data_IF_861207347219
#
_entry.id   IF_861207347219
#
_cell.length_a   1.000
_cell.length_b   1.000
_cell.length_c   1.000
_cell.angle_alpha   90.00
_cell.angle_beta   90.00
_cell.angle_gamma   90.00
#
_symmetry.space_group_name_H-M   'P 1'
#
loop_
_entity.id
_entity.type
_entity.pdbx_description
1 polymer ?
#
# COMPACT_ATOMS: atom_id res chain seq x y z
N UNK A 1 9.10 2.70 12.31
CA UNK A 1 9.97 2.18 11.04
C UNK A 1 10.38 3.18 10.14
N UNK A 2 11.49 2.92 9.63
CA UNK A 2 11.82 4.17 8.67
C UNK A 2 12.37 3.16 7.01
N UNK A 3 11.02 3.98 5.85
CA UNK A 3 10.82 3.55 5.03
C UNK A 3 11.09 4.71 3.76
N UNK A 4 12.07 4.47 2.43
CA UNK A 4 11.99 5.31 1.54
C UNK A 4 10.84 4.99 0.11
N UNK A 5 11.18 5.89 -0.68
CA UNK A 5 10.25 5.44 -2.00
C UNK A 5 11.20 4.40 -2.55
N UNK A 6 10.70 4.00 -3.21
CA UNK A 6 11.54 2.74 -4.27
C UNK A 6 12.30 3.40 -5.44
N UNK A 7 11.68 4.81 -5.81
CA UNK A 7 12.78 5.68 -6.49
C UNK A 7 13.01 6.97 -5.50
N UNK A 8 14.14 7.29 -6.12
CA UNK A 8 14.66 8.26 -5.40
C UNK A 8 15.09 9.57 -6.52
N UNK A 9 14.62 10.31 -6.70
CA UNK A 9 14.16 11.68 -7.76
C UNK A 9 14.65 13.11 -6.98
N UNK A 10 15.71 13.94 -7.56
CA UNK A 10 15.99 15.42 -7.42
C UNK A 10 14.44 16.16 -6.81
N UNK A 11 14.70 16.60 -5.28
CA UNK A 11 13.75 17.86 -5.08
C UNK A 11 13.77 18.54 -6.50
N UNK A 12 12.63 19.03 -6.34
CA UNK A 12 12.72 20.39 -7.19
C UNK A 12 12.34 21.69 -6.00
N UNK A 13 12.87 22.83 -6.79
CA UNK A 13 12.52 23.87 -5.89
C UNK A 13 11.46 24.43 -5.28
N UNK A 14 11.71 24.46 -4.05
CA UNK A 14 9.91 25.13 -3.34
C UNK A 14 9.25 23.99 -2.91
N UNK A 15 9.63 22.69 -3.39
CA UNK A 15 8.77 21.55 -3.15
C UNK A 15 8.43 20.91 -1.93
N UNK A 16 7.57 20.91 -1.33
CA UNK A 16 7.35 20.21 -0.42
C UNK A 16 7.15 18.83 0.02
N UNK A 17 7.94 18.75 1.21
CA UNK A 17 7.79 17.13 1.49
C UNK A 17 6.75 15.75 0.58
N UNK A 18 6.01 15.91 1.07
CA UNK A 18 4.92 15.51 0.32
C UNK A 18 4.48 15.32 -1.11
N UNK A 19 4.27 16.67 -1.49
CA UNK A 19 4.77 16.42 -2.81
C UNK A 19 5.79 16.01 -3.83
N UNK A 20 6.94 15.82 -3.22
CA UNK A 20 8.17 15.08 -3.12
C UNK A 20 8.01 13.62 -3.28
N UNK A 21 7.19 13.14 -2.04
CA UNK A 21 7.00 11.56 -2.15
C UNK A 21 6.21 11.36 -2.68
N UNK A 22 4.82 12.06 -3.64
CA UNK A 22 3.91 11.56 -4.17
C UNK A 22 4.34 11.47 -5.75
N UNK A 23 5.92 12.21 -6.28
CA UNK A 23 6.31 12.51 -7.25
C UNK A 23 7.34 11.23 -7.84
N UNK A 24 7.66 10.41 -6.40
CA UNK A 24 8.33 9.19 -6.60
C UNK A 24 7.85 8.13 -6.49
N UNK A 25 6.80 8.34 -6.24
CA UNK A 25 5.52 7.12 -6.63
C UNK A 25 4.14 7.33 -7.69
N UNK A 26 4.43 8.30 -8.83
CA UNK A 26 3.48 8.37 -9.84
C UNK A 26 2.82 6.86 -10.41
N UNK A 27 1.49 6.39 -9.92
CA UNK A 27 0.63 5.51 -10.25
C UNK A 27 0.09 5.13 -11.25
N UNK A 28 -0.25 4.16 -11.71
CA UNK A 28 -1.38 4.05 -13.12
C UNK A 28 -2.51 3.36 -12.08
N UNK A 29 -3.32 4.55 -12.27
CA UNK A 29 -4.90 4.23 -11.92
C UNK A 29 -5.60 3.37 -12.40
N UNK A 30 -4.94 2.76 -13.36
CA UNK A 30 -5.31 1.40 -14.05
C UNK A 30 -5.35 0.04 -13.67
N UNK A 31 -3.95 0.18 -11.91
CA UNK A 31 -3.52 -0.61 -12.10
C UNK A 31 -3.39 -0.60 -10.29
N UNK A 32 -4.24 -0.14 -9.67
CA UNK A 32 -4.47 0.63 -7.94
C UNK A 32 -4.08 -0.45 -7.22
N UNK A 33 -3.48 -0.19 -6.44
CA UNK A 33 -4.25 -1.17 -4.77
C UNK A 33 -5.56 -0.20 -4.48
N UNK A 34 -6.16 -1.29 -3.82
CA UNK A 34 -6.31 -2.89 -3.75
C UNK A 34 -7.44 -3.18 -4.98
N UNK A 35 -7.87 -3.14 -5.42
CA UNK A 35 -8.43 -3.22 -6.61
C UNK A 35 -8.17 -2.26 -7.55
N UNK A 36 -8.07 -2.93 -8.92
CA UNK A 36 -8.26 -2.22 -10.55
C UNK A 36 -9.67 -1.89 -10.32
N UNK A 37 -9.28 -0.54 -11.53
CA UNK A 37 -10.68 -0.27 -12.60
C UNK A 37 -11.46 -1.78 -13.17
N UNK A 38 -10.79 -2.97 -13.39
CA UNK A 38 -11.48 -4.18 -14.02
C UNK A 38 -11.91 -4.66 -12.44
N UNK A 39 -11.99 -4.60 -11.50
CA UNK A 39 -12.84 -5.00 -10.41
C UNK A 39 -11.78 -6.17 -10.02
N UNK A 40 -10.37 -6.65 -10.37
CA UNK A 40 -9.56 -7.80 -10.09
C UNK A 40 -8.72 -6.91 -8.72
N UNK A 41 -8.59 -7.95 -7.71
CA UNK A 41 -7.94 -8.01 -6.72
C UNK A 41 -5.97 -7.61 -6.69
N UNK A 42 -5.70 -6.25 -6.82
CA UNK A 42 -4.17 -6.06 -7.14
C UNK A 42 -3.62 -5.68 -5.33
N UNK A 43 -2.50 -6.91 -5.20
CA UNK A 43 -1.83 -6.35 -4.09
C UNK A 43 -0.81 -5.49 -3.85
N UNK A 44 -0.66 -4.65 -5.12
CA UNK A 44 0.49 -3.80 -4.60
C UNK A 44 0.41 -2.98 -6.15
N UNK A 45 0.76 -1.66 -6.39
CA UNK A 45 0.72 -0.61 -7.65
C UNK A 45 1.88 -1.02 -8.81
N UNK A 46 1.13 -0.49 -9.51
CA UNK A 46 2.30 -0.10 -10.45
C UNK A 46 3.14 1.45 -10.59
N UNK A 47 3.91 1.38 -10.47
CA UNK A 47 4.56 2.67 -10.65
C UNK A 47 5.13 3.19 -11.61
N UNK A 48 5.07 4.22 -12.28
CA UNK A 48 5.37 4.92 -13.57
C UNK A 48 6.87 5.62 -13.35
N UNK A 49 7.44 4.97 -14.31
CA UNK A 49 8.75 6.25 -14.89
C UNK A 49 8.50 5.79 -15.59
N UNK A 50 9.68 7.26 -16.15
CA UNK A 50 10.20 7.66 -17.40
C UNK A 50 11.37 7.16 -17.95
N UNK A 51 11.66 6.59 -18.99
CA UNK A 51 12.62 6.01 -19.14
C UNK A 51 12.89 7.53 -20.25
N UNK A 52 13.79 8.01 -20.64
CA UNK A 52 14.44 8.88 -21.53
C UNK A 52 15.46 8.04 -22.44
N UNK A 53 15.44 6.92 -23.31
CA UNK A 53 16.29 6.54 -24.07
C UNK A 53 17.52 7.48 -24.78
N UNK A 54 16.77 8.53 -24.93
CA UNK A 54 17.74 10.02 -25.81
C UNK A 54 18.94 10.85 -25.04
N UNK A 55 18.12 10.65 -24.03
CA UNK A 55 19.18 11.53 -22.50
C UNK A 55 20.05 10.30 -21.62
N UNK A 56 20.88 9.25 -22.68
CA UNK A 56 21.89 8.73 -22.32
C UNK A 56 21.40 7.86 -20.58
N UNK A 57 22.57 7.22 -20.59
CA UNK A 57 22.38 6.32 -19.35
C UNK A 57 22.44 6.70 -18.27
N UNK A 58 22.60 8.48 -17.73
CA UNK A 58 22.41 8.95 -16.62
C UNK A 58 21.03 9.49 -15.68
N UNK A 59 19.60 8.92 -16.39
CA UNK A 59 18.77 9.17 -16.48
C UNK A 59 18.38 7.47 -16.40
N UNK A 60 18.42 6.71 -16.41
CA UNK A 60 17.57 5.21 -15.86
C UNK A 60 16.98 5.33 -14.40
N UNK A 61 15.91 5.32 -14.44
CA UNK A 61 15.61 4.95 -12.92
C UNK A 61 15.80 3.81 -12.36
N UNK A 62 16.68 3.80 -11.18
CA UNK A 62 17.01 2.30 -10.69
C UNK A 62 15.78 2.23 -9.79
N UNK A 63 15.87 0.87 -9.68
CA UNK A 63 14.49 0.59 -8.48
C UNK A 63 15.63 0.19 -7.14
N UNK A 64 15.48 0.79 -6.38
CA UNK A 64 15.73 0.49 -4.81
C UNK A 64 15.15 0.14 -3.95
N UNK A 65 15.92 -0.58 -2.78
CA UNK A 65 15.54 -0.99 -1.24
C UNK A 65 14.46 -0.09 -0.46
N UNK A 66 13.83 -0.55 -0.30
CA UNK A 66 12.98 0.72 0.85
C UNK A 66 13.35 0.67 2.19
N UNK A 67 14.19 -0.52 2.51
CA UNK A 67 14.31 -0.48 3.62
C UNK A 67 15.21 -1.32 3.84
N UNK A 68 16.44 -2.16 5.00
CA UNK A 68 17.43 -2.39 4.73
C UNK A 68 16.85 -3.50 4.65
N UNK A 69 17.31 -5.12 4.66
CA UNK A 69 16.68 -6.16 4.46
C UNK A 69 17.79 -7.40 3.54
N UNK A 70 16.86 -8.52 3.41
CA UNK A 70 17.39 -9.68 2.86
C UNK A 70 16.64 -9.87 2.13
N UNK A 71 17.51 -10.56 0.81
CA UNK A 71 17.02 -11.56 -0.29
C UNK A 71 16.16 -12.45 -0.30
N UNK A 72 14.80 -12.85 0.04
CA UNK A 72 14.56 -14.30 0.22
C UNK A 72 14.29 -14.59 -1.28
N UNK A 73 13.75 -14.44 -2.44
CA UNK A 73 14.39 -14.96 -3.84
C UNK A 73 14.40 -13.66 -4.67
N UNK A 74 14.28 -13.75 -5.50
CA UNK A 74 14.56 -12.90 -6.81
C UNK A 74 14.40 -14.13 -8.27
N UNK A 75 14.19 -13.03 -9.09
CA UNK A 75 14.97 -13.96 -10.39
C UNK A 75 15.01 -13.09 -11.93
N UNK A 76 16.09 -13.41 -12.43
CA UNK A 76 16.98 -12.31 -13.08
C UNK A 76 15.82 -11.90 -14.70
N UNK A 77 15.75 -11.07 -14.95
CA UNK A 77 14.57 -11.11 -16.68
C UNK A 77 14.76 -12.00 -17.33
N UNK A 78 14.07 -12.81 -18.19
CA UNK A 78 14.20 -13.38 -19.19
C UNK A 78 14.77 -13.09 -20.41
N UNK A 79 15.10 -13.55 -21.41
CA UNK A 79 16.19 -12.79 -22.48
C UNK A 79 14.65 -11.95 -23.40
N UNK A 80 15.28 -11.63 -24.42
CA UNK A 80 13.89 -10.56 -25.18
C UNK A 80 12.84 -11.78 -26.09
N UNK A 81 13.57 -12.97 -27.06
CA UNK A 81 12.42 -14.02 -27.03
C UNK A 81 11.67 -14.18 -26.55
N UNK A 82 11.62 -14.58 -25.16
CA UNK A 82 10.95 -15.61 -24.20
C UNK A 82 9.89 -13.88 -23.48
N UNK A 83 10.41 -12.51 -23.52
CA UNK A 83 9.35 -11.33 -23.48
C UNK A 83 8.74 -11.24 -24.40
N UNK A 84 8.85 -11.47 -25.95
CA UNK A 84 8.08 -10.84 -26.99
C UNK A 84 7.11 -12.06 -27.20
N UNK A 85 7.36 -13.27 -26.25
CA UNK A 85 5.96 -14.13 -26.51
C UNK A 85 5.12 -14.94 -25.09
N UNK A 86 4.09 -15.70 -25.89
CA UNK A 86 3.34 -15.68 -24.65
C UNK A 86 3.88 -16.53 -23.38
N UNK A 87 3.60 -16.02 -22.20
CA UNK A 87 2.57 -15.33 -21.39
C UNK A 87 2.82 -13.82 -21.30
N UNK A 88 4.01 -13.49 -21.45
CA UNK A 88 4.68 -12.24 -21.33
C UNK A 88 4.63 -11.07 -22.18
N UNK A 89 3.58 -11.65 -23.33
CA UNK A 89 3.40 -10.46 -24.51
C UNK A 89 2.05 -10.75 -24.46
N UNK A 90 0.85 -10.33 -24.02
CA UNK A 90 -0.55 -10.91 -23.92
C UNK A 90 -1.18 -9.43 -24.58
N UNK A 91 -1.05 -8.27 -23.85
CA UNK A 91 -1.50 -6.73 -24.19
C UNK A 91 -0.26 -5.78 -23.77
N UNK A 92 0.75 -6.29 -24.37
CA UNK A 92 2.01 -6.11 -25.09
C UNK A 92 3.11 -6.58 -23.86
N UNK A 93 4.44 -6.37 -24.39
CA UNK A 93 5.45 -7.02 -23.43
C UNK A 93 5.69 -6.17 -21.70
N UNK A 94 6.05 -7.13 -21.55
CA UNK A 94 5.95 -7.47 -20.13
C UNK A 94 7.19 -8.33 -19.73
N UNK A 95 8.08 -7.28 -18.67
CA UNK A 95 9.49 -8.11 -17.71
C UNK A 95 9.15 -8.75 -16.91
N UNK A 96 9.97 -9.84 -16.67
CA UNK A 96 9.38 -10.64 -15.76
C UNK A 96 10.43 -11.09 -14.52
N UNK A 97 11.41 -10.29 -14.50
CA UNK A 97 12.39 -9.83 -13.50
C UNK A 97 11.63 -9.50 -12.27
N UNK A 98 11.76 -9.84 -10.74
CA UNK A 98 11.50 -9.98 -9.83
C UNK A 98 12.12 -9.84 -8.51
N UNK A 99 12.57 -9.41 -7.29
CA UNK A 99 12.81 -9.20 -6.55
C UNK A 99 12.17 -9.49 -4.57
N UNK A 100 12.25 -10.12 -3.97
CA UNK A 100 11.65 -10.21 -3.03
C UNK A 100 12.33 -9.83 -1.58
N UNK A 101 12.09 -8.84 -1.24
CA UNK A 101 13.02 -8.49 0.16
C UNK A 101 12.24 -9.01 1.55
N UNK A 102 13.13 -9.15 2.61
CA UNK A 102 12.70 -9.52 4.11
C UNK A 102 12.92 -8.23 4.69
N UNK A 103 12.60 -7.45 5.66
CA UNK A 103 12.60 -6.40 6.31
C UNK A 103 12.36 -6.88 7.66
N UNK A 104 13.28 -6.68 8.99
CA UNK A 104 12.55 -6.21 10.47
C UNK A 104 12.92 -5.23 10.77
N UNK A 105 12.10 -4.61 11.51
CA UNK A 105 12.10 -3.28 12.49
C UNK A 105 11.40 -3.82 13.68
N UNK A 106 11.93 -2.37 13.96
CA UNK A 106 11.16 -2.24 15.48
C UNK A 106 10.04 -0.94 15.88
N UNK A 107 8.85 -1.45 16.32
CA UNK A 107 7.77 -0.75 15.96
C UNK A 107 7.33 -0.18 18.00
N UNK A 108 7.88 0.64 18.57
CA UNK A 108 7.64 0.37 20.32
C UNK A 108 8.95 -0.18 20.74
N UNK A 109 8.36 -0.59 22.04
CA UNK A 109 9.00 -0.96 22.85
C UNK A 109 8.78 -2.59 23.07
N UNK A 110 10.26 -2.97 22.58
CA UNK A 110 10.80 -4.47 22.06
C UNK A 110 9.57 -4.96 20.57
N UNK A 111 8.79 -4.67 20.68
CA UNK A 111 7.87 -5.00 19.29
C UNK A 111 8.61 -5.10 18.55
N UNK A 112 9.34 -6.10 17.40
CA UNK A 112 9.22 -6.31 15.95
C UNK A 112 8.26 -6.73 15.00
N UNK A 113 8.47 -6.50 14.13
CA UNK A 113 7.63 -6.49 12.65
C UNK A 113 8.85 -6.58 11.96
N UNK A 114 8.02 -8.31 11.27
CA UNK A 114 8.98 -8.57 9.62
C UNK A 114 7.47 -8.22 8.80
N UNK A 115 7.90 -7.49 7.79
CA UNK A 115 7.15 -7.39 6.37
C UNK A 115 8.35 -7.63 5.50
N UNK A 116 7.62 -7.66 4.14
CA UNK A 116 8.15 -7.86 2.66
C UNK A 116 7.69 -6.74 2.15
N UNK A 117 8.82 -6.59 0.70
CA UNK A 117 8.66 -5.80 -0.31
C UNK A 117 9.15 -6.58 -1.00
N UNK A 118 8.03 -6.43 -2.00
CA UNK A 118 8.22 -7.01 -3.65
C UNK A 118 7.90 -6.19 -4.55
N UNK A 119 8.88 -6.52 -5.26
CA UNK A 119 9.25 -5.31 -7.10
C UNK A 119 9.40 -6.53 -7.86
N UNK A 120 8.23 -6.77 -8.92
CA UNK A 120 8.23 -6.92 -10.38
C UNK A 120 8.62 -6.56 -11.47
N UNK A 121 8.27 -7.17 -12.42
CA UNK A 121 8.84 -6.20 -13.81
C UNK A 121 9.57 -5.53 -13.95
N UNK A 122 11.00 -5.97 -13.39
CA UNK A 122 12.66 -5.55 -13.45
C UNK A 122 13.18 -6.09 -14.85
N UNK A 123 13.96 -5.35 -15.71
CA UNK A 123 14.73 -5.55 -16.74
C UNK A 123 15.95 -5.27 -16.16
N UNK A 124 16.58 -5.83 -17.54
CA UNK A 124 18.69 -5.91 -17.54
C UNK A 124 18.65 -6.79 -16.08
N UNK A 125 20.13 -6.18 -16.53
CA UNK A 125 20.72 -6.49 -14.97
C UNK A 125 20.34 -6.06 -13.65
N UNK A 126 19.82 -7.42 -12.42
CA UNK A 126 19.95 -7.02 -11.19
C UNK A 126 21.23 -6.98 -10.33
N UNK A 127 21.23 -6.23 -10.04
CA UNK A 127 22.72 -5.29 -8.18
C UNK A 127 23.32 -6.77 -8.26
N UNK A 128 24.65 -7.22 -8.62
CA UNK A 128 25.33 -8.04 -7.90
C UNK A 128 24.68 -8.47 -6.32
N UNK A 129 24.70 -7.76 -5.86
CA UNK A 129 24.36 -8.09 -4.12
C UNK A 129 22.57 -8.71 -3.82
N UNK A 130 22.26 -8.94 -5.17
CA UNK A 130 21.18 -9.53 -5.33
C UNK A 130 21.16 -11.41 -5.18
N UNK A 131 21.65 -11.84 -4.75
CA UNK A 131 21.32 -13.33 -4.62
C UNK A 131 20.75 -13.56 -3.00
N UNK A 132 20.01 -14.89 -2.35
CA UNK A 132 19.35 -15.30 -1.77
C UNK A 132 19.81 -15.14 -0.33
N UNK A 133 19.81 -14.75 0.53
CA UNK A 133 20.34 -14.31 1.91
C UNK A 133 20.84 -13.05 1.39
N UNK A 134 21.58 -12.58 0.45
CA UNK A 134 21.84 -11.65 0.28
C UNK A 134 21.12 -10.27 1.18
N UNK A 135 21.97 -9.21 1.91
CA UNK A 135 21.67 -8.29 2.67
C UNK A 135 21.88 -7.04 1.47
N UNK A 136 20.78 -6.21 1.65
CA UNK A 136 20.53 -4.58 1.00
C UNK A 136 20.29 -3.92 2.44
N UNK A 137 20.84 -2.73 2.07
CA UNK A 137 20.75 -1.57 2.42
C UNK A 137 19.44 -0.50 1.87
N UNK A 138 18.58 0.27 2.98
CA UNK A 138 17.88 1.39 2.58
C UNK A 138 18.40 2.13 1.55
N UNK A 139 17.67 2.41 0.08
CA UNK A 139 18.11 3.49 -0.99
C UNK A 139 19.09 2.42 -1.70
N UNK A 140 19.56 1.36 -1.50
CA UNK A 140 20.38 0.87 -2.12
C UNK A 140 20.04 0.23 -3.73
N UNK A 141 20.81 0.10 -4.95
CA UNK A 141 20.36 0.21 -6.33
C UNK A 141 20.16 -1.51 -6.36
N UNK A 142 18.92 -1.71 -6.61
CA UNK A 142 18.23 -3.45 -6.57
C UNK A 142 18.31 -3.87 -7.56
N UNK A 143 17.54 -2.84 -8.87
CA UNK A 143 17.41 -3.29 -10.15
C UNK A 143 16.94 -2.04 -11.41
N UNK A 144 16.96 -2.63 -12.20
CA UNK A 144 16.11 -1.66 -13.35
C UNK A 144 14.71 -1.71 -13.25
N UNK A 145 13.88 -0.74 -13.47
CA UNK A 145 12.55 -0.95 -14.13
C UNK A 145 12.27 -1.18 -15.09
N UNK A 146 11.61 -1.35 -15.38
CA UNK A 146 10.88 -2.50 -16.63
C UNK A 146 9.85 -1.88 -17.34
N UNK A 147 8.97 -3.04 -17.56
CA UNK A 147 7.43 -3.06 -18.62
C UNK A 147 6.66 -3.55 -18.15
N UNK A 148 5.34 -3.22 -18.42
CA UNK A 148 4.02 -3.81 -17.96
C UNK A 148 3.42 -3.58 -19.12
N UNK A 149 2.63 -4.26 -19.80
CA UNK A 149 2.30 -3.79 -21.35
C UNK A 149 2.35 -3.13 -22.15
N UNK A 150 3.28 -3.23 -22.47
CA UNK A 150 4.53 -2.00 -22.87
C UNK A 150 4.46 -0.78 -22.19
N UNK A 151 3.72 -0.62 -20.95
CA UNK A 151 3.60 0.58 -19.90
C UNK A 151 5.08 0.86 -19.16
N UNK A 152 5.82 1.32 -19.25
CA UNK A 152 7.29 2.03 -18.44
C UNK A 152 6.60 1.97 -16.82
N UNK A 153 6.53 0.87 -16.14
CA UNK A 153 6.37 0.18 -14.88
C UNK A 153 6.87 -0.46 -14.30
N UNK A 154 6.77 -0.97 -12.77
CA UNK A 154 7.19 -1.81 -12.23
C UNK A 154 6.20 -1.95 -10.99
N UNK A 155 5.94 -3.16 -11.00
CA UNK A 155 5.04 -3.52 -9.94
C UNK A 155 5.73 -3.37 -8.26
N UNK A 156 5.21 -2.85 -7.71
CA UNK A 156 5.55 -2.48 -6.26
C UNK A 156 4.62 -3.03 -5.12
N UNK A 157 5.14 -3.66 -4.61
CA UNK A 157 3.91 -3.92 -2.59
C UNK A 157 4.60 -4.04 -2.10
N UNK A 158 4.27 -4.27 -0.63
CA UNK A 158 4.52 -4.13 0.52
C UNK A 158 3.87 -5.04 1.47
N UNK A 159 3.62 -5.87 2.15
CA UNK A 159 3.13 -6.77 2.46
C UNK A 159 3.57 -7.66 3.92
N UNK A 160 3.03 -8.15 4.44
CA UNK A 160 2.98 -8.84 6.03
C UNK A 160 2.31 -10.00 6.28
N UNK A 161 2.49 -10.84 7.02
CA UNK A 161 1.46 -12.17 8.09
C UNK A 161 0.40 -11.06 8.41
N UNK A 162 -0.47 -12.19 9.40
CA UNK A 162 -1.50 -11.42 9.66
C UNK A 162 -0.93 -10.95 11.29
N UNK A 163 -0.15 -11.79 11.81
CA UNK A 163 0.81 -11.49 13.45
C UNK A 163 1.21 -10.23 13.10
N UNK A 164 2.33 -10.24 12.11
CA UNK A 164 2.73 -8.94 12.35
C UNK A 164 1.76 -7.55 11.79
N UNK A 165 0.77 -7.39 10.80
CA UNK A 165 -0.28 -6.53 10.71
C UNK A 165 -1.01 -6.16 11.67
N UNK A 166 -1.15 -7.49 13.01
CA UNK A 166 -1.78 -6.97 14.22
C UNK A 166 -0.50 -6.38 15.18
N UNK A 167 0.66 -6.43 14.93
CA UNK A 167 1.29 -5.83 15.94
C UNK A 167 1.65 -4.32 14.95
N UNK A 168 1.08 -4.26 13.80
CA UNK A 168 1.43 -2.52 13.28
C UNK A 168 0.21 -2.22 13.63
N UNK A 169 -1.09 -2.47 13.40
CA UNK A 169 -2.34 -1.63 14.06
C UNK A 169 -2.81 -1.59 15.46
N UNK A 170 -1.63 -2.34 16.31
CA UNK A 170 -2.14 -2.32 17.36
C UNK A 170 -3.07 -2.99 17.63
N UNK A 171 -3.53 -4.20 16.94
CA UNK A 171 -5.09 -4.81 17.34
C UNK A 171 -4.60 -6.20 17.61
N UNK A 172 -5.79 -6.53 18.72
CA UNK A 172 -5.37 -8.19 19.03
C UNK A 172 -6.26 -8.62 18.75
N UNK A 173 -6.82 -9.36 17.42
CA UNK A 173 -7.97 -9.64 17.28
C UNK A 173 -8.34 -11.21 18.40
N UNK A 174 -9.75 -11.11 18.85
CA UNK A 174 -10.76 -10.74 18.49
C UNK A 174 -11.05 -9.21 19.14
N UNK A 175 -10.68 -9.00 20.49
CA UNK A 175 -10.90 -8.13 21.23
C UNK A 175 -9.48 -6.58 21.39
N UNK A 176 -10.10 -5.43 20.99
CA UNK A 176 -9.47 -4.47 21.56
C UNK A 176 -9.09 -4.24 23.12
N UNK A 177 -8.14 -4.97 23.61
CA UNK A 177 -7.72 -5.38 25.07
C UNK A 177 -6.86 -4.23 25.24
N UNK A 178 -7.51 -3.03 25.46
CA UNK A 178 -7.40 -1.29 26.14
C UNK A 178 -6.68 -1.42 27.49
N UNK A 179 -6.73 -2.65 28.53
CA UNK A 179 -6.64 -2.72 29.54
C UNK A 179 -5.33 -3.36 29.95
N UNK A 180 -4.75 -3.94 28.90
CA UNK A 180 -3.63 -4.58 29.17
C UNK A 180 -2.64 -4.13 28.69
N UNK A 181 -1.54 -3.87 29.61
CA UNK A 181 -0.25 -2.82 29.27
C UNK A 181 -0.14 -1.83 29.29
N UNK A 182 -1.21 -0.98 29.72
CA UNK A 182 -0.94 0.66 29.66
C UNK A 182 -0.82 1.09 27.99
N UNK A 183 -1.73 -0.04 27.13
CA UNK A 183 -1.70 0.61 25.65
C UNK A 183 -2.38 1.11 24.91
N UNK A 184 -3.19 1.72 25.60
CA UNK A 184 -3.91 3.30 25.01
C UNK A 184 -3.15 4.52 25.02
N UNK A 185 -2.06 4.09 24.82
CA UNK A 185 -0.80 5.46 24.41
C UNK A 185 -0.01 5.17 23.16
N UNK A 186 -0.47 3.36 23.06
CA UNK A 186 0.12 3.24 21.75
C UNK A 186 -0.46 2.71 19.98
N UNK A 187 -1.88 2.82 20.25
CA UNK A 187 -2.78 3.13 19.14
C UNK A 187 -2.48 3.95 18.08
N UNK A 188 -1.36 4.10 16.81
CA UNK A 188 -1.30 4.86 16.00
C UNK A 188 -1.70 4.32 14.78
N UNK A 189 -2.15 5.39 13.79
CA UNK A 189 -2.28 4.81 12.55
C UNK A 189 -3.23 4.85 12.15
N UNK A 190 -3.57 4.51 10.68
CA UNK A 190 -4.81 5.02 9.87
C UNK A 190 -5.49 3.49 9.41
N UNK A 191 -6.74 3.74 9.76
CA UNK A 191 -7.66 2.53 9.21
C UNK A 191 -8.22 3.50 8.14
N UNK A 192 -8.77 2.60 6.48
CA UNK A 192 -9.35 3.04 5.68
C UNK A 192 -10.21 1.97 5.48
N UNK A 193 -11.66 2.61 5.26
CA UNK A 193 -12.91 1.53 4.90
C UNK A 193 -12.90 2.54 3.18
N UNK A 194 -13.46 1.58 2.56
CA UNK A 194 -14.47 2.01 1.10
C UNK A 194 -15.52 1.33 1.13
N UNK A 195 -17.02 2.23 1.03
CA UNK A 195 -18.26 1.52 1.42
C UNK A 195 -19.03 2.03 -0.10
N UNK A 196 -19.09 0.94 -0.51
CA UNK A 196 -19.60 0.97 -1.99
C UNK A 196 -21.04 1.66 -2.06
N UNK A 197 -21.70 2.39 -3.20
CA UNK A 197 -22.77 2.67 -3.13
C UNK A 197 -23.99 1.78 -3.09
N UNK A 198 -24.95 1.70 -2.14
CA UNK A 198 -25.69 0.79 -1.56
C UNK A 198 -25.48 -0.22 -0.50
N UNK A 199 -24.17 0.29 0.02
CA UNK A 199 -23.90 -0.13 1.83
C UNK A 199 -25.47 0.34 2.59
N UNK A 200 -25.26 -0.45 3.45
CA UNK A 200 -26.47 -0.76 4.11
C UNK A 200 -25.87 -0.45 5.49
N UNK A 201 -26.69 0.22 6.17
CA UNK A 201 -26.78 0.89 7.32
C UNK A 201 -27.29 0.51 8.78
N UNK A 202 -27.05 0.03 9.47
CA UNK A 202 -28.37 -0.68 10.25
C UNK A 202 -28.21 0.11 11.63
N UNK A 203 -29.23 -0.10 12.66
CA UNK A 203 -29.10 0.70 13.71
C UNK A 203 -28.45 -0.15 15.25
N UNK A 204 -27.80 -1.12 14.67
CA UNK A 204 -27.03 -2.26 15.74
C UNK A 204 -26.50 -2.99 15.06
N UNK A 205 -24.98 -2.98 16.10
CA UNK A 205 -24.51 -4.39 15.37
C UNK A 205 -24.72 -5.58 15.10
N UNK A 206 -24.64 -6.26 14.37
CA UNK A 206 -24.79 -7.67 13.76
C UNK A 206 -24.61 -8.70 15.04
N UNK A 207 -25.07 -9.12 16.24
CA UNK A 207 -24.53 -10.34 17.04
C UNK A 207 -23.92 -11.34 16.33
N UNK A 208 -21.99 -11.30 16.81
CA UNK A 208 -21.34 -12.07 16.10
C UNK A 208 -21.71 -13.84 15.61
N UNK A 209 -22.58 -14.03 16.69
CA UNK A 209 -23.24 -15.47 16.28
C UNK A 209 -24.34 -15.63 14.97
N UNK A 210 -24.81 -14.43 14.65
CA UNK A 210 -25.58 -14.35 13.74
C UNK A 210 -25.90 -13.27 12.49
N UNK A 211 -24.63 -13.84 11.56
CA UNK A 211 -24.86 -12.85 10.26
C UNK A 211 -25.82 -12.36 9.72
N UNK A 212 -27.24 -12.48 10.49
CA UNK A 212 -28.91 -12.77 9.60
C UNK A 212 -29.40 -11.13 10.02
N UNK A 213 -28.82 -10.29 9.01
CA UNK A 213 -29.18 -8.97 8.85
C UNK A 213 -30.61 -8.63 8.65
N UNK A 214 -31.48 -9.69 8.43
CA UNK A 214 -32.97 -9.79 8.51
C UNK A 214 -33.76 -8.97 9.49
N UNK A 215 -33.22 -9.36 10.39
CA UNK A 215 -33.46 -8.87 12.01
C UNK A 215 -33.16 -7.81 12.15
N UNK A 216 -32.42 -6.52 11.45
CA UNK A 216 -31.83 -5.28 12.11
C UNK A 216 -32.48 -4.16 11.59
N UNK A 217 -32.70 -3.13 11.97
CA UNK A 217 -33.64 -2.34 11.47
C UNK A 217 -32.31 -1.40 10.70
N UNK A 218 -32.89 -1.76 9.00
CA UNK A 218 -32.02 -0.26 8.32
C UNK A 218 -32.61 0.82 8.34
N UNK A 219 -31.36 1.46 8.79
CA UNK A 219 -31.47 3.16 9.15
C UNK A 219 -31.50 3.97 8.35
N UNK A 220 -30.06 3.21 7.23
CA UNK A 220 -29.72 4.34 6.17
C UNK A 220 -28.94 3.10 4.84
N UNK A 221 -28.88 3.45 3.48
CA UNK A 221 -28.65 3.04 2.48
C UNK A 221 -27.88 3.88 1.83
N UNK A 222 -26.03 4.34 1.21
CA UNK A 222 -25.17 4.70 0.56
C UNK A 222 -25.90 5.29 -0.49
N UNK A 223 -26.13 6.52 -1.25
CA UNK A 223 -26.73 6.60 -2.29
C UNK A 223 -25.51 6.59 -3.12
N UNK A 224 -24.65 6.92 -2.84
CA UNK A 224 -22.44 7.16 -3.61
C UNK A 224 -21.96 6.41 -2.78
N UNK A 225 -20.28 5.89 -3.25
CA UNK A 225 -19.37 5.51 -2.30
C UNK A 225 -18.65 6.43 -1.47
N UNK A 226 -18.36 5.80 -0.51
CA UNK A 226 -17.95 6.45 0.62
C UNK A 226 -16.46 6.34 0.63
N UNK A 227 -15.30 6.89 1.29
CA UNK A 227 -14.16 6.64 2.31
C UNK A 227 -13.89 7.20 3.15
N UNK A 228 -13.91 6.48 4.35
CA UNK A 228 -13.40 6.54 5.34
C UNK A 228 -12.53 6.29 6.12
N UNK A 229 -11.92 7.17 6.88
CA UNK A 229 -10.42 7.25 7.22
C UNK A 229 -10.66 7.50 8.61
N UNK A 230 -10.15 6.45 9.69
CA UNK A 230 -9.99 7.03 11.06
C UNK A 230 -8.38 6.78 11.54
N UNK A 231 -8.48 7.85 11.96
CA UNK A 231 -6.88 7.73 12.77
C UNK A 231 -6.89 7.81 13.76
N UNK A 232 -5.77 7.15 14.40
CA UNK A 232 -6.12 6.96 15.83
C UNK A 232 -4.46 7.55 16.33
N UNK A 233 -4.42 8.37 17.49
CA UNK A 233 -3.57 9.33 18.01
C UNK A 233 -3.53 9.02 19.27
N UNK A 234 -2.16 8.23 20.44
CA UNK A 234 -2.59 8.10 21.89
C UNK A 234 -3.70 7.51 22.29
N UNK A 235 -5.05 6.19 21.66
CA UNK A 235 -5.81 6.28 22.65
C UNK A 235 -6.91 7.18 21.90
N UNK A 236 -6.79 8.24 21.02
CA UNK A 236 -7.58 9.43 20.51
C UNK A 236 -8.42 8.60 19.05
N UNK A 237 -9.58 8.80 18.58
CA UNK A 237 -10.06 8.38 17.34
C UNK A 237 -10.53 9.53 16.69
N UNK A 238 -10.08 10.32 15.64
CA UNK A 238 -11.13 10.59 14.94
C UNK A 238 -11.38 9.91 13.63
N UNK A 239 -12.65 10.14 13.11
CA UNK A 239 -13.21 10.19 11.47
C UNK A 239 -13.49 11.06 10.32
N UNK A 240 -13.12 10.30 9.32
CA UNK A 240 -13.68 11.54 8.59
C UNK A 240 -14.25 10.79 7.01
N UNK A 241 -15.27 11.19 6.81
CA UNK A 241 -15.95 10.76 5.54
C UNK A 241 -15.60 11.25 4.55
N UNK A 242 -15.60 10.89 3.59
CA UNK A 242 -15.13 11.18 2.03
C UNK A 242 -15.57 10.75 1.17
N UNK A 243 -15.89 11.76 -0.17
CA UNK A 243 -16.96 11.40 -1.24
C UNK A 243 -15.91 11.90 -2.42
N UNK A 244 -15.29 10.91 -3.66
CA UNK A 244 -14.96 11.09 -4.72
C UNK A 244 -15.50 12.01 -5.25
N UNK A 245 -15.01 13.06 -5.89
CA UNK A 245 -15.07 14.55 -6.52
C UNK A 245 -15.27 13.97 -8.21
N UNK A 246 -16.56 14.09 -8.55
CA UNK A 246 -16.61 13.17 -10.15
C UNK A 246 -16.33 13.78 -11.14
N UNK A 247 -16.24 15.48 -10.70
CA UNK A 247 -15.60 16.75 -11.39
C UNK A 247 -14.35 16.68 -12.08
N UNK A 248 -13.15 16.17 -10.66
CA UNK A 248 -12.02 16.40 -10.62
C UNK A 248 -11.87 15.42 -9.69
N UNK A 249 -11.55 13.83 -10.48
CA UNK A 249 -11.57 12.92 -10.52
C UNK A 249 -10.05 12.15 -9.06
N UNK A 250 -9.54 13.23 -8.88
CA UNK A 250 -8.21 12.60 -7.93
C UNK A 250 -8.61 13.89 -6.79
N UNK A 251 -9.43 14.18 -6.69
CA UNK A 251 -10.28 14.96 -5.11
C UNK A 251 -11.26 14.46 -4.75
N UNK A 252 -11.61 14.24 -3.20
CA UNK A 252 -11.91 14.03 -2.35
C UNK A 252 -12.93 15.29 -1.65
N UNK A 253 -14.03 15.23 -1.49
CA UNK A 253 -14.80 16.10 -0.59
C UNK A 253 -15.08 15.32 0.87
N UNK A 254 -15.04 16.39 1.36
CA UNK A 254 -15.33 15.52 2.60
C UNK A 254 -16.81 15.39 2.91
N UNK A 255 -17.87 14.73 3.78
CA UNK A 255 -18.68 14.04 3.87
C UNK A 255 -19.34 14.98 5.51
N UNK A 256 -20.25 15.51 5.65
CA UNK A 256 -20.17 15.96 7.04
C UNK A 256 -19.22 16.39 8.03
N UNK A 257 -19.30 16.86 9.57
CA UNK A 257 -17.71 16.98 10.12
C UNK A 257 -17.68 16.15 10.09
N UNK A 258 -16.05 16.29 10.34
CA UNK A 258 -14.99 15.31 11.48
C UNK A 258 -15.55 14.76 12.71
N UNK A 259 -15.47 13.67 12.82
CA UNK A 259 -15.40 13.19 14.06
C UNK A 259 -14.16 13.08 15.16
N UNK A 260 -14.14 14.02 15.94
CA UNK A 260 -12.89 14.28 16.72
C UNK A 260 -12.84 13.95 18.74
N UNK A 261 -12.18 12.98 18.44
CA UNK A 261 -11.73 12.79 20.05
C UNK A 261 -12.29 11.48 20.53
N UNK A 262 -13.19 10.91 19.41
CA UNK A 262 -13.94 9.52 19.82
C UNK A 262 -12.99 8.60 21.00
N UNK A 263 -13.40 8.75 22.04
CA UNK A 263 -12.59 7.39 22.74
C UNK A 263 -13.30 6.00 22.50
N UNK A 264 -11.81 5.53 22.44
CA UNK A 264 -11.65 4.55 22.22
C UNK A 264 -12.31 3.44 22.91
N UNK A 265 -12.71 3.56 23.63
CA UNK A 265 -14.09 2.61 24.75
C UNK A 265 -15.44 3.14 23.80
N UNK A 266 -15.37 3.72 23.01
CA UNK A 266 -16.85 3.87 22.36
C UNK A 266 -16.50 3.47 20.79
N UNK A 267 -15.74 2.88 20.44
CA UNK A 267 -15.41 2.14 19.21
C UNK A 267 -16.07 1.10 18.69
N UNK A 268 -16.72 0.37 20.13
CA UNK A 268 -17.34 -0.83 19.55
C UNK A 268 -18.67 -0.36 19.28
N UNK A 269 -19.36 0.63 19.34
CA UNK A 269 -21.00 1.39 19.19
C UNK A 269 -20.68 1.96 17.74
N UNK A 270 -19.38 2.14 16.76
CA UNK A 270 -19.30 2.64 15.51
C UNK A 270 -19.01 1.45 14.05
#
# INVERSE_FOLDING_TARGET
>A
MIISPPFIRPRNEGECDASWVERMIPTDLNRDFPVNRSGSWHGGVHVLHTDNPDEGYNRIEFVRAIADGEVVSFRAPSNTERRDAFPLNINGRTDDGYILLKHKTEIGESCSVVYYSLYMHLRDRLSPAIREGGKVWRKDRIGQNGMVDENNAFHFQIFCDNENMLKLTGRMLPELDVTRDGRTDTVYGDIHFYLPAGTRFYESVADAASADTDRLNLVHTSAEALFVSMTFEKGDCSMITRRQNITIGAHFDTVGEPLVNIDANQIDDI
#
